data_IF_617139842714
#
_entry.id   IF_617139842714
#
_cell.length_a   1.000
_cell.length_b   1.000
_cell.length_c   1.000
_cell.angle_alpha   90.00
_cell.angle_beta   90.00
_cell.angle_gamma   90.00
#
_symmetry.space_group_name_H-M   'P 1'
#
loop_
_entity.id
_entity.type
_entity.pdbx_description
1 polymer ?
#
# COMPACT_ATOMS: atom_id res chain seq x y z
N UNK A 1 -2.92 0.17 -11.27
CA UNK A 1 -1.57 -0.16 -11.77
C UNK A 1 -0.99 -1.49 -10.13
N UNK A 2 -0.06 -2.07 -10.14
CA UNK A 2 1.01 -2.60 -9.21
C UNK A 2 1.34 -1.62 -7.77
N UNK A 3 0.64 -1.04 -7.40
CA UNK A 3 1.44 0.04 -6.73
C UNK A 3 2.93 0.08 -5.58
N UNK A 4 2.77 -1.05 -5.07
CA UNK A 4 4.25 -1.57 -4.11
C UNK A 4 5.14 -2.31 -5.81
N UNK A 5 5.01 -2.72 -6.44
CA UNK A 5 5.75 -2.45 -7.69
C UNK A 5 6.27 -1.52 -7.93
N UNK A 6 5.50 -0.35 -8.46
CA UNK A 6 5.95 0.97 -9.00
C UNK A 6 6.74 1.28 -8.02
N UNK A 7 6.40 1.33 -6.61
CA UNK A 7 7.03 2.12 -5.64
C UNK A 7 8.37 1.39 -5.38
N UNK A 8 8.79 0.30 -5.58
CA UNK A 8 10.08 -0.48 -5.54
C UNK A 8 10.76 -0.07 -6.93
N UNK A 9 10.37 -0.04 -8.41
CA UNK A 9 10.92 0.65 -9.55
C UNK A 9 11.28 2.07 -9.63
N UNK A 10 10.11 2.86 -8.75
CA UNK A 10 10.40 4.19 -8.90
C UNK A 10 11.80 4.44 -7.86
N UNK A 11 12.03 4.00 -6.66
CA UNK A 11 12.83 3.61 -5.89
C UNK A 11 14.22 3.47 -5.73
N UNK A 12 14.34 2.37 -6.70
CA UNK A 12 15.43 1.15 -6.51
C UNK A 12 15.99 1.64 -8.29
N UNK A 13 15.06 1.58 -9.65
CA UNK A 13 15.23 1.72 -10.55
C UNK A 13 15.09 2.72 -11.57
N UNK A 14 14.74 3.48 -10.91
CA UNK A 14 13.86 5.27 -11.69
C UNK A 14 13.19 4.90 -12.84
N UNK A 15 12.86 3.48 -13.40
CA UNK A 15 11.75 3.48 -14.49
C UNK A 15 11.05 2.28 -14.22
N UNK A 16 9.54 2.48 -14.62
CA UNK A 16 8.25 2.14 -14.10
C UNK A 16 8.29 0.58 -15.16
N UNK A 17 8.11 -0.44 -15.18
CA UNK A 17 7.91 -1.43 -16.14
C UNK A 17 6.84 -2.47 -15.53
N UNK A 18 5.71 -2.83 -16.46
CA UNK A 18 5.17 -3.92 -16.25
C UNK A 18 4.21 -4.01 -15.11
N UNK A 19 3.52 -2.61 -14.63
CA UNK A 19 3.41 -2.44 -12.88
C UNK A 19 1.92 -1.12 -13.48
N UNK A 20 1.76 -0.50 -14.29
CA UNK A 20 0.70 -0.13 -14.86
C UNK A 20 0.25 0.19 -16.08
N UNK A 21 -1.03 0.89 -16.60
CA UNK A 21 -1.59 0.73 -18.70
C UNK A 21 -0.26 1.36 -18.97
N UNK A 22 0.74 2.49 -18.62
CA UNK A 22 1.51 3.38 -19.44
C UNK A 22 2.35 2.04 -19.46
N UNK A 23 3.15 1.50 -18.90
CA UNK A 23 4.15 0.65 -18.54
C UNK A 23 3.51 -0.70 -19.11
N UNK A 24 2.52 -1.08 -19.81
CA UNK A 24 2.33 -2.45 -20.54
C UNK A 24 1.43 -3.32 -19.74
N UNK A 25 0.66 -3.28 -18.47
CA UNK A 25 -0.35 -3.44 -17.80
C UNK A 25 -1.48 -3.34 -17.77
N UNK A 26 -2.59 -3.73 -18.58
CA UNK A 26 -3.88 -3.26 -18.43
C UNK A 26 -4.78 -4.27 -17.76
N UNK A 27 -5.93 -3.83 -17.13
CA UNK A 27 -6.69 -3.84 -16.10
C UNK A 27 -8.45 -4.21 -16.46
N UNK A 28 -8.55 -5.08 -16.34
CA UNK A 28 -10.09 -5.63 -16.45
C UNK A 28 -11.20 -4.56 -15.52
N UNK A 29 -11.91 -3.93 -15.69
CA UNK A 29 -13.44 -3.79 -14.93
C UNK A 29 -13.70 -4.48 -13.71
N UNK A 30 -13.13 -4.76 -12.99
CA UNK A 30 -13.20 -5.27 -11.92
C UNK A 30 -14.87 -5.27 -11.26
N UNK A 31 -15.77 -4.28 -11.75
CA UNK A 31 -17.18 -4.14 -11.17
C UNK A 31 -17.93 -5.59 -12.68
N UNK A 32 -17.29 -5.79 -13.71
CA UNK A 32 -18.07 -6.19 -14.84
C UNK A 32 -17.53 -7.86 -14.52
N UNK A 33 -16.30 -8.00 -14.21
CA UNK A 33 -16.15 -9.06 -13.81
C UNK A 33 -16.89 -9.91 -12.92
N UNK A 34 -16.88 -9.05 -11.93
CA UNK A 34 -17.85 -9.79 -10.10
C UNK A 34 -19.11 -10.02 -10.52
N UNK A 35 -19.74 -9.10 -11.56
CA UNK A 35 -21.07 -9.16 -12.04
C UNK A 35 -21.13 -10.69 -13.24
N UNK A 36 -20.25 -11.03 -13.83
CA UNK A 36 -20.08 -12.37 -14.56
C UNK A 36 -20.32 -13.61 -13.88
N UNK A 37 -19.57 -13.49 -12.22
CA UNK A 37 -19.43 -14.61 -11.03
C UNK A 37 -21.19 -13.91 -10.26
N UNK A 38 -22.09 -13.30 -10.75
CA UNK A 38 -23.06 -13.12 -10.19
C UNK A 38 -22.57 -12.20 -8.43
N UNK A 39 -21.30 -11.59 -8.55
CA UNK A 39 -21.25 -11.37 -7.33
C UNK A 39 -21.10 -9.79 -7.29
N UNK A 40 -22.02 -9.05 -6.53
CA UNK A 40 -22.14 -8.01 -5.84
C UNK A 40 -21.04 -7.07 -5.96
N UNK A 41 -20.98 -5.61 -6.42
CA UNK A 41 -19.78 -5.18 -6.30
C UNK A 41 -20.02 -3.44 -5.98
N UNK A 42 -19.05 -3.18 -5.31
CA UNK A 42 -18.72 -1.19 -5.08
C UNK A 42 -17.92 -0.81 -5.38
N UNK A 43 -17.94 0.24 -5.68
CA UNK A 43 -16.91 1.43 -5.63
C UNK A 43 -17.28 2.51 -4.79
N UNK A 44 -15.70 2.52 -4.08
CA UNK A 44 -15.81 3.88 -3.59
C UNK A 44 -14.64 4.41 -3.72
N UNK A 45 -14.98 5.66 -3.86
CA UNK A 45 -14.01 6.75 -4.73
C UNK A 45 -14.34 8.27 -3.96
N UNK A 46 -14.76 8.01 -2.57
CA UNK A 46 -14.93 9.28 -1.60
C UNK A 46 -14.75 9.25 -0.51
N UNK A 47 -14.69 9.34 0.58
CA UNK A 47 -14.91 9.48 2.08
C UNK A 47 -15.69 9.23 2.38
N UNK A 48 -17.03 10.07 1.61
CA UNK A 48 -18.58 10.40 2.12
C UNK A 48 -19.19 8.38 1.52
N UNK A 49 -18.23 7.99 0.66
CA UNK A 49 -18.96 6.59 -0.07
C UNK A 49 -18.10 5.98 1.05
N UNK A 50 -17.13 5.74 1.80
CA UNK A 50 -16.29 5.20 3.15
C UNK A 50 -17.37 4.57 4.07
N UNK A 51 -17.87 4.90 4.78
CA UNK A 51 -18.99 5.45 5.90
C UNK A 51 -19.78 3.86 5.41
N UNK A 52 -20.26 4.04 4.29
CA UNK A 52 -21.09 2.94 3.79
C UNK A 52 -20.62 1.41 3.24
N UNK A 53 -19.11 1.32 4.04
CA UNK A 53 -18.11 -0.40 4.25
C UNK A 53 -18.95 -1.20 5.15
N UNK A 54 -19.57 -0.45 6.24
CA UNK A 54 -19.73 -1.25 7.52
C UNK A 54 -21.15 -2.37 6.83
N UNK A 55 -21.96 -1.39 6.17
CA UNK A 55 -23.01 -1.73 6.03
C UNK A 55 -23.23 -2.90 4.69
N UNK A 56 -21.82 -2.98 4.05
CA UNK A 56 -21.58 -4.30 3.06
C UNK A 56 -20.86 -4.84 3.46
N UNK A 57 -20.35 -4.95 4.21
CA UNK A 57 -19.62 -6.24 5.29
C UNK A 57 -20.00 -6.56 6.07
N UNK A 58 -21.88 -6.31 6.33
CA UNK A 58 -22.63 -7.43 7.30
C UNK A 58 -23.38 -7.94 6.89
N UNK A 59 -23.19 -7.47 5.35
CA UNK A 59 -24.14 -8.91 4.43
C UNK A 59 -23.50 -9.62 4.12
N UNK A 60 -24.54 -10.82 4.24
CA UNK A 60 -24.38 -12.40 4.00
C UNK A 60 -23.93 -12.75 2.67
N UNK A 61 -22.46 -13.50 2.37
CA UNK A 61 -22.24 -13.82 1.10
C UNK A 61 -20.79 -13.24 0.66
N UNK A 62 -20.24 -13.44 -0.27
CA UNK A 62 -19.47 -12.75 -1.16
C UNK A 62 -19.59 -11.30 -1.55
N UNK A 63 -18.82 -10.21 -1.75
CA UNK A 63 -18.68 -9.18 -2.17
C UNK A 63 -17.44 -8.60 -2.74
N UNK A 64 -17.63 -7.84 -4.19
CA UNK A 64 -16.52 -7.01 -4.50
C UNK A 64 -16.39 -5.47 -4.22
N UNK A 65 -15.30 -5.22 -3.22
CA UNK A 65 -15.46 -3.07 -2.87
C UNK A 65 -14.22 -3.37 -4.22
N UNK A 66 -13.98 -2.62 -4.37
CA UNK A 66 -13.38 -1.60 -5.66
C UNK A 66 -13.46 -0.17 -4.61
N UNK A 67 -12.01 0.20 -4.24
CA UNK A 67 -11.33 1.48 -3.09
C UNK A 67 -10.62 2.03 -4.57
N UNK A 68 -11.27 3.44 -4.73
CA UNK A 68 -10.07 4.35 -5.81
C UNK A 68 -9.42 4.52 -4.87
N UNK A 69 -7.85 4.64 -4.36
CA UNK A 69 -7.02 5.45 -4.03
C UNK A 69 -6.03 5.95 -4.83
N UNK A 70 -5.22 6.90 -4.88
CA UNK A 70 -3.94 7.92 -5.28
C UNK A 70 -2.52 7.20 -5.52
N UNK A 71 -2.69 6.93 -7.11
CA UNK A 71 -1.72 6.52 -7.32
C UNK A 71 -0.37 6.97 -6.60
N UNK A 72 -0.08 8.15 -5.81
CA UNK A 72 1.04 7.80 -5.00
C UNK A 72 0.64 7.56 -3.44
N UNK A 73 -0.61 6.84 -3.53
CA UNK A 73 -0.57 6.14 -1.82
C UNK A 73 0.61 5.59 -1.18
N UNK A 74 0.76 5.72 -0.48
CA UNK A 74 2.04 5.32 0.34
C UNK A 74 1.39 4.29 1.36
N UNK A 75 1.77 3.35 1.42
CA UNK A 75 1.35 2.43 2.97
C UNK A 75 2.36 2.43 3.82
N UNK A 76 1.91 3.05 5.36
CA UNK A 76 2.92 3.50 5.98
C UNK A 76 2.29 2.19 7.12
N UNK A 77 2.93 2.25 8.38
CA UNK A 77 4.61 2.08 8.07
C UNK A 77 4.95 1.08 7.47
N UNK A 78 5.89 1.34 6.76
CA UNK A 78 6.59 -0.12 6.01
C UNK A 78 7.54 -0.50 6.15
N UNK A 79 8.57 -1.54 6.41
CA UNK A 79 9.90 -1.36 5.81
C UNK A 79 10.83 -1.12 4.53
N UNK A 80 11.23 -0.25 4.19
CA UNK A 80 11.97 0.09 3.44
C UNK A 80 13.67 0.34 3.71
N UNK A 81 14.02 -0.52 2.79
CA UNK A 81 15.47 -0.09 2.37
C UNK A 81 15.94 0.93 2.30
N UNK A 82 17.23 1.72 2.68
CA UNK A 82 17.97 3.21 2.87
C UNK A 82 18.90 2.82 1.52
N UNK A 83 19.59 3.98 1.07
CA UNK A 83 20.72 4.04 0.59
C UNK A 83 22.24 4.45 1.29
N UNK A 84 22.72 3.91 2.15
CA UNK A 84 23.35 5.20 2.75
C UNK A 84 24.88 5.78 1.94
N UNK A 85 26.04 6.59 2.50
CA UNK A 85 26.55 7.11 2.60
C UNK A 85 27.42 7.08 0.99
N UNK A 86 27.74 5.72 1.51
CA UNK A 86 28.61 5.02 0.52
C UNK A 86 28.16 3.87 -1.27
N UNK A 87 26.33 4.11 -0.82
CA UNK A 87 26.11 3.84 -1.89
C UNK A 87 25.37 2.17 -1.42
N UNK A 88 25.41 1.82 -0.55
CA UNK A 88 25.07 0.53 -0.06
C UNK A 88 23.69 0.55 0.47
N UNK A 89 22.78 -0.55 0.01
CA UNK A 89 21.33 -0.79 0.90
C UNK A 89 21.68 -1.40 1.92
N UNK A 90 21.49 -0.26 3.07
CA UNK A 90 20.73 -0.80 4.35
C UNK A 90 19.47 -1.12 4.52
N UNK A 91 19.21 -2.07 5.01
CA UNK A 91 17.66 -2.92 5.41
C UNK A 91 17.45 -2.44 7.27
N UNK A 92 16.74 -1.87 7.37
CA UNK A 92 16.70 -1.43 8.68
C UNK A 92 16.20 -2.60 9.38
N UNK A 93 16.11 -2.54 10.90
CA UNK A 93 15.50 -3.33 11.51
C UNK A 93 13.80 -3.22 11.77
N UNK A 94 12.88 -4.05 12.21
CA UNK A 94 11.21 -4.32 12.17
C UNK A 94 11.38 -3.17 13.01
N UNK A 95 11.66 -2.57 13.74
CA UNK A 95 11.09 -1.38 14.59
C UNK A 95 11.44 -0.44 13.60
N UNK A 96 12.33 0.01 13.05
CA UNK A 96 13.13 1.17 12.38
C UNK A 96 12.24 1.38 10.95
N UNK A 97 11.12 1.47 10.96
CA UNK A 97 10.42 1.43 9.74
C UNK A 97 10.07 3.09 9.03
N UNK A 98 9.51 2.82 8.35
CA UNK A 98 9.18 4.59 7.21
C UNK A 98 8.05 4.86 7.60
N UNK A 99 7.49 5.51 7.72
CA UNK A 99 8.45 7.57 7.99
C UNK A 99 9.63 6.73 9.05
N UNK A 100 10.48 7.24 8.71
CA UNK A 100 12.13 7.16 9.36
C UNK A 100 12.10 8.08 10.76
N UNK A 101 12.16 7.33 11.94
CA UNK A 101 12.42 7.95 12.78
C UNK A 101 14.17 8.73 13.38
N UNK A 102 14.50 9.92 13.72
CA UNK A 102 15.40 10.01 14.32
C UNK A 102 16.23 9.34 15.21
N UNK A 103 17.68 9.16 15.31
CA UNK A 103 18.14 7.73 15.61
C UNK A 103 18.15 7.86 17.57
N UNK A 104 17.83 9.17 17.76
CA UNK A 104 18.25 9.48 19.01
C UNK A 104 16.41 8.77 19.22
N UNK A 105 15.46 9.18 18.87
CA UNK A 105 14.29 9.09 19.30
C UNK A 105 13.82 7.54 18.83
N UNK A 106 14.60 7.16 18.07
CA UNK A 106 14.28 5.78 18.01
C UNK A 106 14.67 4.74 19.41
N UNK A 107 15.66 5.40 19.91
CA UNK A 107 17.14 4.63 21.16
C UNK A 107 15.96 5.10 22.08
N UNK A 108 15.06 6.16 22.20
CA UNK A 108 14.58 6.09 23.44
C UNK A 108 13.38 5.42 23.32
N UNK A 109 12.53 5.30 22.27
CA UNK A 109 11.61 3.97 22.37
C UNK A 109 11.99 2.32 23.07
N UNK A 110 13.15 2.44 22.11
CA UNK A 110 13.51 0.97 22.23
C UNK A 110 14.17 1.38 24.23
N UNK A 111 14.25 1.92 24.54
CA UNK A 111 14.90 2.11 26.07
C UNK A 111 13.36 2.06 26.77
N UNK A 112 12.37 2.93 26.48
CA UNK A 112 10.97 3.07 26.88
C UNK A 112 10.33 1.64 26.82
N UNK A 113 10.66 0.60 25.68
CA UNK A 113 10.25 -0.72 25.56
C UNK A 113 10.70 -2.02 25.94
N UNK A 114 11.58 -1.44 26.92
CA UNK A 114 12.52 -2.88 27.66
C UNK A 114 11.60 -2.86 29.02
N UNK A 115 10.87 -1.98 29.58
CA UNK A 115 10.50 -1.64 31.40
C UNK A 115 9.67 -2.02 31.20
N UNK A 116 9.26 -3.51 30.27
CA UNK A 116 7.94 -3.98 30.36
C UNK A 116 8.52 -5.53 30.20
#
# INVERSE_FOLDING_TARGET
>A
GYLSIMSTHKNFFKTVFGSDPKSGIDFPDFSKVSKAYGIPSYKINSYAKLKNIKGILEKKGPALIELIIDNEQEFCPKLKSRIDKDGEFITPELDDMFPFLSQDKLEEIRKSSQDF
#
